data_IF_483753281965
#
_entry.id   IF_483753281965
#
_cell.length_a   1.000
_cell.length_b   1.000
_cell.length_c   1.000
_cell.angle_alpha   90.00
_cell.angle_beta   90.00
_cell.angle_gamma   90.00
#
_symmetry.space_group_name_H-M   'P 1'
#
loop_
_entity.id
_entity.type
_entity.pdbx_description
1 polymer ?
#
# COMPACT_ATOMS: atom_id res chain seq x y z
N UNK A 1 -23.13 56.65 -41.77
CA UNK A 1 -23.97 56.22 -41.21
C UNK A 1 -24.13 55.01 -40.62
N UNK A 2 -23.31 54.74 -39.14
CA UNK A 2 -22.40 53.88 -38.81
C UNK A 2 -23.65 52.65 -37.95
N UNK A 3 -23.76 51.42 -39.04
CA UNK A 3 -24.48 50.79 -38.30
C UNK A 3 -23.87 49.83 -36.84
N UNK A 4 -24.93 49.42 -35.85
CA UNK A 4 -24.64 49.32 -34.66
C UNK A 4 -24.20 47.91 -34.51
N UNK A 5 -23.57 47.59 -33.41
CA UNK A 5 -22.78 46.42 -33.08
C UNK A 5 -23.47 45.48 -32.79
N UNK A 6 -23.54 44.15 -33.16
CA UNK A 6 -23.96 42.62 -31.92
C UNK A 6 -23.62 42.44 -30.94
N UNK A 7 -23.89 42.75 -29.64
CA UNK A 7 -23.52 41.92 -28.43
C UNK A 7 -22.72 40.70 -28.41
N UNK A 8 -22.06 40.60 -27.50
CA UNK A 8 -21.52 39.34 -26.39
C UNK A 8 -22.45 38.11 -26.65
N UNK A 9 -22.10 37.34 -27.11
CA UNK A 9 -22.52 35.75 -27.21
C UNK A 9 -21.29 34.64 -27.46
N UNK A 10 -21.14 33.73 -26.56
CA UNK A 10 -20.13 32.83 -26.57
C UNK A 10 -18.69 33.46 -25.65
N UNK A 11 -19.54 33.29 -24.17
CA UNK A 11 -19.70 32.39 -23.43
C UNK A 11 -18.00 31.31 -23.35
N UNK A 12 -17.35 32.04 -22.36
CA UNK A 12 -16.25 30.93 -21.44
C UNK A 12 -16.51 29.38 -22.51
N UNK A 13 -15.40 29.24 -23.04
CA UNK A 13 -14.19 28.59 -23.02
C UNK A 13 -13.26 28.76 -21.97
N UNK A 14 -13.56 28.64 -20.87
CA UNK A 14 -13.44 28.07 -19.91
C UNK A 14 -13.01 26.78 -19.77
N UNK A 15 -11.96 26.00 -20.35
CA UNK A 15 -11.94 24.43 -20.24
C UNK A 15 -12.30 24.20 -18.93
N UNK A 16 -12.80 23.02 -18.70
CA UNK A 16 -13.18 22.35 -17.37
C UNK A 16 -12.17 22.31 -17.00
N UNK A 17 -11.56 22.95 -15.82
CA UNK A 17 -10.92 22.81 -14.63
C UNK A 17 -11.67 21.63 -14.46
N UNK A 18 -11.13 20.83 -14.32
CA UNK A 18 -11.43 19.12 -13.63
C UNK A 18 -10.60 19.07 -12.35
N UNK A 19 -11.21 20.35 -11.35
CA UNK A 19 -10.91 20.21 -9.85
C UNK A 19 -11.54 18.94 -9.21
N UNK A 20 -10.19 18.12 -9.75
CA UNK A 20 -10.32 17.09 -8.52
C UNK A 20 -10.67 17.40 -7.11
N UNK A 21 -12.28 16.64 -6.90
CA UNK A 21 -12.55 17.60 -5.98
C UNK A 21 -11.62 17.43 -4.25
N UNK A 22 -11.43 18.09 -3.27
CA UNK A 22 -10.79 17.65 -2.29
C UNK A 22 -11.39 16.27 -1.52
N UNK A 23 -12.54 16.07 -1.29
CA UNK A 23 -13.64 15.02 -1.38
C UNK A 23 -12.92 13.50 -1.58
N UNK A 24 -12.32 13.23 -2.89
CA UNK A 24 -11.99 12.05 -3.29
C UNK A 24 -10.53 12.04 -3.11
N UNK A 25 -9.75 12.63 -2.67
CA UNK A 25 -8.43 12.51 -1.64
C UNK A 25 -8.83 11.97 -0.45
N UNK A 26 -9.72 12.41 0.09
CA UNK A 26 -10.02 11.90 1.40
C UNK A 26 -10.71 10.58 1.56
N UNK A 27 -11.64 10.59 0.60
CA UNK A 27 -12.26 8.80 0.42
C UNK A 27 -11.06 8.12 0.39
N UNK A 28 -10.20 8.09 -0.91
CA UNK A 28 -8.81 7.49 -1.13
C UNK A 28 -8.39 7.10 0.04
N UNK A 29 -7.76 8.10 0.67
CA UNK A 29 -7.07 8.01 2.30
C UNK A 29 -7.84 6.79 3.02
N UNK A 30 -8.98 7.50 3.33
CA UNK A 30 -9.84 6.56 3.91
C UNK A 30 -9.82 5.12 3.79
N UNK A 31 -9.95 4.69 2.23
CA UNK A 31 -10.21 3.54 1.72
C UNK A 31 -8.58 2.30 2.06
N UNK A 32 -7.91 3.33 1.92
CA UNK A 32 -6.20 3.07 2.02
C UNK A 32 -6.13 2.83 3.69
N UNK A 33 -6.32 3.33 4.54
CA UNK A 33 -6.78 2.98 5.72
C UNK A 33 -7.18 1.69 6.19
N UNK A 34 -8.32 1.73 5.90
CA UNK A 34 -8.94 0.62 6.38
C UNK A 34 -8.75 -0.98 5.30
N UNK A 35 -7.99 -0.56 4.40
CA UNK A 35 -7.27 -1.80 3.40
C UNK A 35 -6.55 -2.12 4.03
N UNK A 36 -5.21 -1.34 4.88
CA UNK A 36 -4.54 -1.46 5.85
C UNK A 36 -4.77 -2.18 7.12
N UNK A 37 -5.84 -1.33 7.65
CA UNK A 37 -6.18 -2.30 9.20
C UNK A 37 -6.77 -4.15 8.59
N UNK A 38 -7.37 -3.79 7.86
CA UNK A 38 -7.85 -5.61 7.18
C UNK A 38 -6.95 -6.22 6.61
N UNK A 39 -5.73 -5.67 6.16
CA UNK A 39 -4.92 -6.48 5.61
C UNK A 39 -3.54 -6.51 7.29
N UNK A 40 -3.45 -5.60 8.00
CA UNK A 40 -2.46 -6.07 9.02
C UNK A 40 -3.57 -6.89 10.39
N UNK A 41 -4.74 -7.06 10.55
CA UNK A 41 -5.62 -7.90 10.94
C UNK A 41 -5.45 -9.24 10.70
N UNK A 42 -5.51 -9.71 8.94
CA UNK A 42 -5.38 -10.94 8.67
C UNK A 42 -4.43 -11.34 8.69
N UNK A 43 -3.10 -10.35 8.39
CA UNK A 43 -1.69 -10.95 7.91
C UNK A 43 -1.62 -11.17 9.80
N UNK A 44 -2.30 -10.34 10.72
CA UNK A 44 -1.51 -11.07 12.59
C UNK A 44 -2.33 -12.40 12.40
N UNK A 45 -3.56 -12.83 11.67
CA UNK A 45 -4.22 -14.13 12.02
C UNK A 45 -3.14 -15.47 11.01
N UNK A 46 -2.87 -14.87 9.68
CA UNK A 46 -1.87 -15.76 9.27
C UNK A 46 -0.62 -15.91 9.43
N UNK A 47 -0.21 -14.94 10.06
CA UNK A 47 1.91 -15.00 10.54
C UNK A 47 1.77 -15.93 12.25
N UNK A 48 0.56 -16.57 11.98
CA UNK A 48 0.70 -17.81 13.31
C UNK A 48 0.52 -19.09 12.70
N UNK A 49 -0.13 -19.33 11.42
CA UNK A 49 0.48 -20.57 11.11
C UNK A 49 1.75 -21.05 10.65
N UNK A 50 2.11 -21.91 11.44
CA UNK A 50 3.54 -22.71 11.44
C UNK A 50 3.07 -24.01 11.15
N UNK A 51 3.91 -24.29 10.46
CA UNK A 51 3.89 -25.98 10.14
C UNK A 51 5.61 -26.74 10.11
N UNK A 52 5.08 -27.70 10.18
CA UNK A 52 6.30 -28.84 10.41
C UNK A 52 6.89 -29.23 9.44
N UNK A 53 8.07 -29.24 8.78
CA UNK A 53 8.47 -29.87 7.25
C UNK A 53 9.62 -30.67 7.51
N UNK A 54 9.60 -31.71 7.48
CA UNK A 54 11.01 -32.34 8.02
C UNK A 54 11.44 -31.87 9.37
N UNK A 55 10.87 -31.98 9.82
CA UNK A 55 11.76 -31.36 11.40
C UNK A 55 11.92 -30.14 11.69
N UNK A 56 11.67 -29.08 10.52
CA UNK A 56 12.02 -27.67 10.97
C UNK A 56 10.85 -27.09 10.71
N UNK A 57 10.46 -26.12 12.06
CA UNK A 57 9.47 -25.31 12.18
C UNK A 57 9.16 -23.90 10.77
N UNK A 58 8.38 -24.05 10.05
CA UNK A 58 8.54 -23.13 8.89
C UNK A 58 7.80 -22.04 9.04
N UNK A 59 7.80 -20.90 9.26
CA UNK A 59 7.05 -19.80 9.18
C UNK A 59 6.35 -19.31 7.88
N UNK A 60 5.76 -20.00 7.44
CA UNK A 60 5.13 -19.93 5.77
C UNK A 60 3.57 -18.57 6.35
N UNK A 61 3.79 -18.70 7.04
CA UNK A 61 2.24 -17.70 7.51
C UNK A 61 2.62 -16.58 7.38
N UNK A 62 3.87 -16.12 8.05
CA UNK A 62 4.52 -14.92 7.91
C UNK A 62 4.67 -14.34 6.92
N UNK A 63 5.23 -15.42 5.86
CA UNK A 63 5.82 -14.96 4.08
C UNK A 63 4.42 -15.00 3.45
N UNK A 64 2.80 -15.65 3.79
CA UNK A 64 2.04 -15.29 3.06
C UNK A 64 1.33 -13.69 3.60
N UNK A 65 1.37 -13.64 5.17
CA UNK A 65 0.75 -12.16 5.63
C UNK A 65 1.60 -10.98 4.63
N UNK A 66 2.71 -11.14 4.53
CA UNK A 66 4.07 -10.01 3.85
C UNK A 66 3.42 -10.16 2.42
N UNK A 67 3.01 -11.06 1.60
CA UNK A 67 2.53 -11.24 0.41
C UNK A 67 0.95 -10.69 0.39
N UNK A 68 0.63 -10.21 1.47
CA UNK A 68 -1.04 -9.79 1.34
C UNK A 68 -0.92 -8.44 1.15
N UNK A 69 0.03 -8.37 2.67
CA UNK A 69 0.23 -6.81 2.60
C UNK A 69 0.73 -6.21 1.19
N UNK A 70 1.96 -6.82 0.81
CA UNK A 70 2.36 -6.27 -0.39
C UNK A 70 1.16 -6.15 -1.81
N UNK A 71 0.62 -7.47 -1.92
CA UNK A 71 -0.62 -7.09 -2.85
C UNK A 71 -1.52 -5.96 -2.61
N UNK A 72 -2.00 -5.69 -1.05
CA UNK A 72 -2.87 -4.16 -1.24
C UNK A 72 -2.28 -2.99 -1.56
N UNK A 73 -0.78 -2.89 -0.63
CA UNK A 73 0.26 -1.66 -1.39
C UNK A 73 -0.22 -1.81 -2.76
N UNK A 74 0.34 -2.76 -3.51
CA UNK A 74 0.58 -2.55 -4.41
C UNK A 74 -0.39 -1.81 -5.35
N UNK A 75 -1.96 -2.97 -5.19
CA UNK A 75 -3.14 -2.62 -6.04
C UNK A 75 -3.70 -1.15 -5.31
N UNK A 76 -3.27 -1.07 -4.54
CA UNK A 76 -3.87 0.52 -4.11
C UNK A 76 -2.97 1.36 -4.84
N UNK A 77 -2.11 1.50 -4.78
CA UNK A 77 -1.11 2.33 -5.18
C UNK A 77 -1.32 2.30 -7.04
N UNK A 78 -1.49 1.27 -7.45
CA UNK A 78 -1.75 1.68 -9.01
C UNK A 78 -3.38 1.66 -9.28
N UNK A 79 -4.00 0.98 -8.47
CA UNK A 79 -5.52 1.34 -9.06
C UNK A 79 -5.86 3.02 -8.82
N UNK A 80 -5.05 3.78 -7.76
CA UNK A 80 -5.22 5.24 -7.66
C UNK A 80 -4.34 5.72 -8.54
N UNK A 81 -3.25 5.38 -9.28
CA UNK A 81 -2.12 5.74 -9.77
C UNK A 81 -1.27 6.94 -8.61
N UNK A 82 -1.00 6.64 -7.26
CA UNK A 82 -0.94 7.80 -6.28
C UNK A 82 -0.25 6.90 -5.32
N UNK A 83 1.53 7.12 -5.36
CA UNK A 83 2.27 6.75 -4.48
C UNK A 83 2.22 6.28 -3.17
N UNK A 84 1.37 7.67 -2.89
CA UNK A 84 1.30 7.84 -1.16
C UNK A 84 -0.33 7.28 -0.61
N UNK A 85 -0.87 7.01 -1.61
CA UNK A 85 -1.98 5.91 -1.29
C UNK A 85 -1.65 4.65 -0.68
N UNK A 86 -0.56 3.74 -1.32
CA UNK A 86 -0.05 2.57 -1.28
C UNK A 86 1.06 3.17 0.11
N UNK A 87 1.21 4.11 0.36
CA UNK A 87 2.38 4.55 1.54
C UNK A 87 0.93 4.20 2.75
N UNK A 88 0.54 5.07 2.78
CA UNK A 88 -0.60 5.22 3.70
C UNK A 88 -1.18 3.72 4.68
N UNK A 89 -1.59 2.65 3.10
CA UNK A 89 -1.78 1.29 3.54
C UNK A 89 -1.00 0.61 4.24
N UNK A 90 0.36 0.86 4.06
CA UNK A 90 1.47 0.12 4.55
C UNK A 90 1.96 0.67 6.14
N UNK A 91 1.06 2.13 6.22
CA UNK A 91 1.99 2.29 7.65
C UNK A 91 0.19 1.86 8.74
N UNK A 92 -0.55 1.97 7.89
CA UNK A 92 -2.25 1.79 8.58
C UNK A 92 -2.02 0.12 9.08
N UNK A 93 -1.56 -0.84 7.86
CA UNK A 93 -0.76 -2.10 8.25
C UNK A 93 -0.10 -2.21 9.55
N UNK A 94 1.05 -1.42 9.58
CA UNK A 94 2.23 -1.37 10.38
C UNK A 94 1.49 -1.38 11.65
N UNK A 95 0.97 -0.03 11.65
CA UNK A 95 0.57 0.83 13.23
C UNK A 95 -0.74 -0.53 13.68
N UNK A 96 -1.52 -1.24 12.70
CA UNK A 96 -2.38 -2.54 13.12
C UNK A 96 -1.39 -3.24 13.82
N UNK A 97 -0.31 -3.88 13.26
CA UNK A 97 0.41 -4.96 13.99
C UNK A 97 0.97 -4.62 15.31
N UNK A 98 1.10 -3.53 15.54
CA UNK A 98 2.12 -2.75 16.53
C UNK A 98 1.09 -2.40 17.56
N UNK A 99 0.00 -2.28 17.22
CA UNK A 99 -1.38 -2.39 18.22
C UNK A 99 -1.83 -3.48 19.03
N UNK A 100 -2.04 -4.57 17.81
CA UNK A 100 -1.93 -5.90 17.77
C UNK A 100 -1.05 -6.67 19.25
N UNK A 101 0.28 -6.29 18.84
CA UNK A 101 1.32 -6.38 19.51
C UNK A 101 1.40 -5.85 21.26
N UNK A 102 1.46 -4.68 21.33
CA UNK A 102 1.08 -3.76 22.61
C UNK A 102 -0.21 -4.17 23.31
N UNK A 103 -1.35 -5.21 22.40
CA UNK A 103 -2.48 -5.45 23.42
C UNK A 103 -2.84 -5.99 24.69
N UNK A 104 -3.71 -5.68 25.47
CA UNK A 104 -3.51 -6.23 26.65
C UNK A 104 -3.50 -8.20 26.62
N UNK A 105 -2.65 -8.81 26.83
CA UNK A 105 -3.08 -10.28 26.65
C UNK A 105 -2.44 -10.40 25.19
N UNK A 106 -1.66 -9.66 24.59
CA UNK A 106 -0.48 -10.29 23.55
C UNK A 106 0.19 -11.12 22.99
N UNK A 107 0.38 -12.22 24.27
CA UNK A 107 1.33 -13.40 24.13
C UNK A 107 0.70 -14.43 22.96
N UNK A 108 -1.35 -13.77 22.76
CA UNK A 108 -1.80 -15.00 21.76
C UNK A 108 -1.59 -14.08 20.43
N UNK A 109 -1.01 -12.81 19.91
CA UNK A 109 -0.56 -12.33 18.52
C UNK A 109 0.58 -11.93 18.50
N UNK A 110 1.72 -12.00 19.37
CA UNK A 110 3.21 -12.05 18.56
C UNK A 110 4.10 -12.44 19.73
N UNK A 111 4.93 -13.42 19.47
CA UNK A 111 5.93 -13.65 20.45
C UNK A 111 6.71 -12.93 20.27
N UNK A 112 7.38 -12.26 21.15
CA UNK A 112 8.38 -11.36 21.75
C UNK A 112 9.78 -11.94 20.99
N UNK A 113 10.87 -11.32 20.01
CA UNK A 113 11.98 -11.75 19.78
C UNK A 113 12.95 -11.09 21.03
N UNK A 114 13.14 -12.21 21.90
CA UNK A 114 14.11 -11.88 23.14
C UNK A 114 14.98 -13.52 23.26
N UNK A 115 15.62 -13.53 24.09
CA UNK A 115 17.04 -14.68 24.19
C UNK A 115 15.96 -15.97 25.32
N UNK A 116 15.31 -15.34 25.61
CA UNK A 116 14.16 -16.77 26.29
C UNK A 116 13.46 -17.13 25.53
N UNK A 117 12.83 -16.51 24.28
CA UNK A 117 11.77 -16.89 23.91
C UNK A 117 12.34 -17.48 22.66
N UNK A 118 13.46 -17.24 21.95
CA UNK A 118 14.37 -17.84 21.36
C UNK A 118 14.75 -19.63 21.51
N UNK A 119 15.21 -19.34 22.92
CA UNK A 119 15.79 -20.76 23.28
C UNK A 119 13.84 -21.62 23.56
N UNK A 120 12.51 -20.93 24.38
CA UNK A 120 11.84 -21.81 24.48
C UNK A 120 10.52 -22.26 23.14
N UNK A 121 10.42 -21.27 22.51
CA UNK A 121 9.49 -21.01 21.43
C UNK A 121 11.15 -20.10 20.24
N UNK A 122 11.25 -20.90 19.16
CA UNK A 122 12.26 -20.26 18.18
C UNK A 122 10.92 -19.96 16.91
N UNK A 123 10.21 -20.47 16.73
CA UNK A 123 9.90 -20.98 15.52
C UNK A 123 9.22 -19.14 15.27
N UNK A 124 7.78 -19.46 16.56
CA UNK A 124 6.70 -18.10 16.77
C UNK A 124 7.63 -17.22 17.03
N UNK A 125 8.86 -16.93 17.31
CA UNK A 125 9.66 -15.64 17.53
C UNK A 125 9.94 -15.21 16.89
N UNK A 126 10.53 -16.31 15.76
CA UNK A 126 11.02 -15.76 14.34
C UNK A 126 9.80 -15.01 13.33
N UNK A 127 8.63 -16.35 13.60
CA UNK A 127 7.60 -15.96 12.74
C UNK A 127 6.98 -14.30 12.86
N UNK A 128 6.95 -13.90 14.38
CA UNK A 128 6.38 -12.57 15.27
C UNK A 128 7.35 -11.63 14.57
N UNK A 129 8.99 -11.77 14.68
CA UNK A 129 10.08 -10.90 14.41
C UNK A 129 10.00 -10.20 12.62
N UNK A 130 9.91 -11.69 11.92
CA UNK A 130 9.40 -11.28 10.36
C UNK A 130 7.99 -10.91 9.87
N UNK A 131 7.23 -10.96 10.24
CA UNK A 131 6.07 -10.03 10.57
C UNK A 131 6.36 -8.81 10.66
N UNK A 132 6.48 -8.69 11.96
CA UNK A 132 6.65 -7.38 12.39
C UNK A 132 8.04 -6.48 11.80
N UNK A 133 8.37 -6.76 11.80
CA UNK A 133 9.95 -6.10 10.77
C UNK A 133 9.52 -6.15 9.07
N UNK A 134 9.26 -7.32 8.44
CA UNK A 134 8.47 -7.36 7.28
C UNK A 134 7.71 -6.09 6.50
N UNK A 135 6.42 -5.90 7.33
CA UNK A 135 5.61 -4.92 6.95
C UNK A 135 6.31 -3.46 6.58
N UNK A 136 7.32 -3.03 7.37
CA UNK A 136 7.91 -1.37 7.21
C UNK A 136 8.90 -2.05 5.88
N UNK A 137 9.81 -2.89 5.87
CA UNK A 137 10.47 -3.49 4.84
C UNK A 137 9.69 -3.63 3.41
N UNK A 138 8.80 -4.45 3.49
CA UNK A 138 7.42 -4.54 2.34
C UNK A 138 7.12 -3.57 1.54
N UNK A 139 6.48 -2.38 2.57
CA UNK A 139 6.00 -1.28 2.80
C UNK A 139 6.99 -0.52 1.85
N UNK A 140 8.70 0.03 2.19
CA UNK A 140 9.49 0.38 1.82
C UNK A 140 9.99 -0.12 0.26
N UNK A 141 9.86 -0.83 -0.09
CA UNK A 141 10.48 -1.95 -1.30
C UNK A 141 9.18 -1.64 -2.29
N UNK A 142 7.99 -2.12 -1.79
CA UNK A 142 6.74 -1.60 -2.41
C UNK A 142 6.77 -0.05 -3.36
N UNK A 143 6.99 0.89 -2.06
CA UNK A 143 6.76 2.18 -2.84
C UNK A 143 7.44 2.38 -3.71
N UNK A 144 8.98 1.62 -3.83
CA UNK A 144 10.27 1.85 -4.92
C UNK A 144 9.90 1.44 -5.79
N UNK A 145 9.34 0.02 -5.84
CA UNK A 145 8.45 -0.75 -7.27
C UNK A 145 7.52 0.15 -7.25
N UNK A 146 6.45 0.36 -7.12
CA UNK A 146 5.74 1.45 -7.55
C UNK A 146 5.43 2.75 -8.11
N UNK A 147 6.72 3.18 -7.67
CA UNK A 147 7.20 4.67 -8.38
C UNK A 147 8.24 3.88 -9.70
N UNK A 148 8.90 3.02 -10.04
CA UNK A 148 9.34 2.90 -10.59
C UNK A 148 8.04 2.51 -12.03
N UNK A 149 7.36 1.44 -11.59
CA UNK A 149 6.21 1.52 -12.21
C UNK A 149 5.42 2.30 -12.92
N UNK A 150 4.96 3.28 -11.90
CA UNK A 150 4.01 4.58 -12.25
C UNK A 150 4.94 5.57 -13.51
N UNK A 151 6.13 5.69 -12.90
CA UNK A 151 7.29 6.40 -13.99
C UNK A 151 7.62 5.81 -15.35
N UNK A 152 7.19 4.85 -15.31
CA UNK A 152 7.12 3.94 -16.81
C UNK A 152 6.63 3.94 -17.72
N UNK A 153 4.93 4.40 -16.89
CA UNK A 153 4.00 4.51 -17.94
C UNK A 153 4.14 6.10 -18.65
N UNK A 154 4.89 6.81 -18.50
CA UNK A 154 4.85 8.37 -18.69
C UNK A 154 6.29 8.65 -19.92
N UNK A 155 6.72 7.58 -20.92
CA UNK A 155 7.53 7.80 -22.11
C UNK A 155 6.25 7.44 -23.45
N UNK A 156 5.14 8.91 -23.61
CA UNK A 156 4.70 7.92 -25.01
C UNK A 156 6.13 8.80 -26.24
N UNK A 157 5.81 7.65 -27.28
CA UNK A 157 6.43 7.77 -28.66
C UNK A 157 6.41 9.12 -28.94
N UNK A 158 6.99 10.19 -28.45
CA UNK A 158 7.19 11.67 -29.57
C UNK A 158 7.62 11.48 -30.80
N UNK A 159 7.23 11.40 -31.72
CA UNK A 159 7.50 12.17 -33.22
C UNK A 159 8.18 11.28 -34.45
N UNK A 160 7.33 10.60 -34.57
CA UNK A 160 7.47 10.18 -35.91
C UNK A 160 6.83 11.21 -36.62
N UNK A 161 7.14 12.36 -36.76
CA UNK A 161 6.52 13.44 -37.64
C UNK A 161 7.33 13.37 -39.14
N UNK A 162 7.32 12.39 -40.15
CA UNK A 162 7.73 12.57 -41.33
C UNK A 162 6.97 13.46 -42.32
N UNK A 163 7.33 14.75 -42.35
CA UNK A 163 6.51 15.61 -43.16
C UNK A 163 7.78 15.59 -44.34
N UNK A 164 7.74 14.67 -45.03
CA UNK A 164 8.51 14.66 -46.41
C UNK A 164 8.15 15.62 -47.49
N UNK A 165 8.21 16.74 -48.12
CA UNK A 165 7.94 17.59 -49.18
C UNK A 165 7.73 16.95 -50.32
#
# INVERSE_FOLDING_TARGET
MPAPAPEQTLSETAAPTSGTHPRSRWSAAALAVVLGILAGLFGTVLHLQLSWLGGILLPWGALLALILVAAVQLWAALSTRELWVGGIVAVAAFTTVLLMRYWPGSDSFSVGLDQYTLQMLPGPAVAGALWQWGVPAVGVALMLVSQRLLRGVGHPVRGAGTHTV
#
